data_IF_585896281020
#
_entry.id   IF_585896281020
#
_cell.length_a   1.000
_cell.length_b   1.000
_cell.length_c   1.000
_cell.angle_alpha   90.00
_cell.angle_beta   90.00
_cell.angle_gamma   90.00
#
_symmetry.space_group_name_H-M   'P 1'
#
loop_
_entity.id
_entity.type
_entity.pdbx_description
1 polymer ?
#
# COMPACT_ATOMS: atom_id res chain seq x y z
N UNK A 1 25.67 -66.92 -62.18
CA UNK A 1 24.08 -66.02 -61.88
C UNK A 1 23.73 -65.82 -60.74
N UNK A 2 24.18 -64.77 -59.99
CA UNK A 2 23.29 -63.71 -60.13
C UNK A 2 22.39 -64.03 -58.37
N UNK A 3 23.03 -63.13 -57.70
CA UNK A 3 22.09 -62.12 -57.02
C UNK A 3 20.59 -61.95 -57.16
N UNK A 4 20.09 -61.51 -55.82
CA UNK A 4 20.01 -60.49 -54.73
C UNK A 4 18.37 -60.90 -54.20
N UNK A 5 19.32 -60.17 -52.55
CA UNK A 5 18.23 -59.52 -51.33
C UNK A 5 16.65 -59.84 -51.35
N UNK A 6 16.53 -60.70 -50.51
CA UNK A 6 15.88 -59.38 -49.37
C UNK A 6 15.19 -60.36 -47.92
N UNK A 7 15.74 -59.41 -46.57
CA UNK A 7 15.10 -59.63 -45.47
C UNK A 7 14.35 -60.65 -45.04
N UNK A 8 14.24 -61.09 -43.54
CA UNK A 8 13.40 -60.65 -42.31
C UNK A 8 14.15 -61.08 -41.06
N UNK A 9 14.01 -60.64 -39.94
CA UNK A 9 14.46 -60.93 -39.12
C UNK A 9 13.59 -61.22 -37.72
N UNK A 10 14.16 -62.20 -37.13
CA UNK A 10 14.04 -62.78 -35.68
C UNK A 10 14.87 -62.40 -34.35
N UNK A 11 14.26 -61.52 -33.27
CA UNK A 11 14.96 -61.28 -32.37
C UNK A 11 14.47 -61.38 -31.21
N UNK A 12 14.55 -62.51 -30.25
CA UNK A 12 14.01 -63.54 -29.30
C UNK A 12 14.88 -63.08 -28.18
N UNK A 13 15.29 -62.29 -27.58
CA UNK A 13 16.13 -61.80 -26.25
C UNK A 13 15.56 -62.02 -24.86
N UNK A 14 15.77 -63.05 -23.50
CA UNK A 14 15.51 -63.19 -22.76
C UNK A 14 16.08 -61.67 -22.09
N UNK A 15 14.95 -60.42 -21.40
CA UNK A 15 14.50 -59.81 -20.54
C UNK A 15 15.17 -60.41 -18.99
N UNK A 16 16.75 -60.79 -18.66
CA UNK A 16 17.00 -60.81 -17.28
C UNK A 16 16.37 -59.62 -16.36
N UNK A 17 15.74 -59.97 -15.14
CA UNK A 17 15.47 -59.08 -14.26
C UNK A 17 16.38 -59.00 -13.51
N UNK A 18 16.87 -57.81 -13.36
CA UNK A 18 18.20 -57.41 -12.04
C UNK A 18 17.44 -57.82 -10.33
N UNK A 19 17.63 -58.38 -9.86
CA UNK A 19 16.95 -58.60 -8.60
C UNK A 19 18.36 -57.74 -7.66
N UNK A 20 18.23 -56.54 -7.31
CA UNK A 20 19.11 -55.48 -6.69
C UNK A 20 18.69 -56.37 -4.81
N UNK A 21 19.46 -56.84 -4.32
CA UNK A 21 19.15 -57.53 -3.47
C UNK A 21 18.95 -56.67 -1.96
N UNK A 22 18.46 -57.39 -1.38
CA UNK A 22 17.89 -57.15 0.57
C UNK A 22 19.23 -56.33 1.46
N UNK A 23 19.80 -55.91 1.03
CA UNK A 23 20.50 -54.51 1.85
C UNK A 23 20.32 -53.13 1.41
N UNK A 24 19.99 -53.18 -0.03
CA UNK A 24 19.36 -51.46 -0.43
C UNK A 24 18.06 -51.27 0.01
N UNK A 25 17.34 -52.48 0.07
CA UNK A 25 16.09 -52.13 0.72
C UNK A 25 16.29 -51.97 2.67
N UNK A 26 17.02 -52.49 3.09
CA UNK A 26 17.34 -51.89 4.86
C UNK A 26 17.74 -50.50 4.63
N UNK A 27 18.83 -50.35 3.97
CA UNK A 27 18.97 -48.93 3.66
C UNK A 27 18.05 -47.79 3.83
N UNK A 28 16.97 -48.30 2.63
CA UNK A 28 15.92 -47.53 2.65
C UNK A 28 14.80 -47.65 3.52
N UNK A 29 14.56 -48.48 3.76
CA UNK A 29 13.72 -48.75 5.28
C UNK A 29 14.54 -48.00 6.49
N UNK A 30 15.70 -47.63 6.85
CA UNK A 30 16.53 -47.23 8.05
C UNK A 30 16.03 -45.66 7.96
N UNK A 31 16.24 -45.32 6.19
CA UNK A 31 16.18 -43.65 5.80
C UNK A 31 14.56 -43.19 6.18
N UNK A 32 13.11 -44.47 5.49
CA UNK A 32 12.22 -43.84 5.79
C UNK A 32 11.84 -43.43 7.41
N UNK A 33 12.11 -44.50 8.22
CA UNK A 33 12.00 -44.87 9.75
C UNK A 33 12.62 -43.03 10.30
N UNK A 34 14.25 -42.85 9.64
CA UNK A 34 14.34 -41.97 10.89
C UNK A 34 13.64 -40.69 9.62
N UNK A 35 13.47 -39.99 8.72
CA UNK A 35 11.93 -39.70 8.23
C UNK A 35 11.06 -39.27 8.51
N UNK A 36 10.71 -40.47 9.50
CA UNK A 36 8.85 -40.35 10.16
C UNK A 36 9.38 -39.99 11.59
N UNK A 37 10.29 -40.83 12.20
CA UNK A 37 10.72 -40.15 13.73
C UNK A 37 11.45 -38.24 13.54
N UNK A 38 11.60 -38.40 12.43
CA UNK A 38 11.81 -36.77 12.73
C UNK A 38 10.84 -35.84 12.29
N UNK A 39 9.62 -36.19 11.98
CA UNK A 39 8.59 -35.83 11.16
C UNK A 39 7.48 -35.67 12.80
N UNK A 40 7.70 -36.40 13.18
CA UNK A 40 6.88 -36.57 14.81
C UNK A 40 7.42 -35.57 15.81
N UNK A 41 8.94 -35.69 16.16
CA UNK A 41 9.45 -34.74 16.61
C UNK A 41 9.28 -33.42 16.04
N UNK A 42 9.28 -32.93 14.88
CA UNK A 42 8.85 -31.18 14.33
C UNK A 42 7.50 -31.43 15.00
N UNK A 43 6.56 -32.28 14.78
CA UNK A 43 5.01 -32.15 15.25
C UNK A 43 4.86 -31.95 16.55
N UNK A 44 5.63 -33.00 17.29
CA UNK A 44 5.59 -32.57 19.02
C UNK A 44 6.26 -31.66 19.16
N UNK A 45 7.39 -30.81 19.33
CA UNK A 45 7.99 -29.66 19.10
C UNK A 45 7.16 -28.48 18.94
N UNK A 46 6.04 -28.48 17.40
CA UNK A 46 5.14 -27.53 16.85
C UNK A 46 4.27 -27.61 17.92
N UNK A 47 3.29 -29.05 18.41
CA UNK A 47 2.70 -28.82 19.42
C UNK A 47 2.69 -28.03 20.64
N UNK A 48 4.07 -28.73 21.28
CA UNK A 48 4.69 -27.39 22.55
C UNK A 48 4.30 -25.98 22.55
N UNK A 49 5.38 -26.17 21.00
CA UNK A 49 5.20 -24.51 21.03
C UNK A 49 3.36 -23.58 20.95
N UNK A 50 2.59 -24.46 20.27
CA UNK A 50 1.28 -23.81 20.34
C UNK A 50 0.59 -23.94 21.62
N UNK A 51 1.02 -24.82 22.31
CA UNK A 51 0.15 -24.91 23.79
C UNK A 51 1.09 -23.85 24.88
N UNK A 52 2.30 -23.51 24.64
CA UNK A 52 2.62 -22.27 25.27
C UNK A 52 2.16 -21.20 24.60
N UNK A 53 2.08 -20.79 23.57
CA UNK A 53 1.52 -19.73 22.77
C UNK A 53 -0.07 -19.50 22.97
N UNK A 54 -0.99 -20.58 23.26
CA UNK A 54 -2.16 -20.72 23.83
C UNK A 54 -2.28 -19.87 24.99
N UNK A 55 -1.24 -20.52 26.24
CA UNK A 55 -1.62 -20.34 27.27
C UNK A 55 -1.65 -18.67 27.51
N UNK A 56 -0.23 -18.34 27.00
CA UNK A 56 -0.01 -17.11 27.21
C UNK A 56 -1.26 -15.92 26.35
N UNK A 57 -2.04 -16.54 25.52
CA UNK A 57 -3.17 -15.96 25.24
C UNK A 57 -4.34 -16.04 26.08
N UNK A 58 -4.21 -16.58 26.59
CA UNK A 58 -5.66 -17.23 27.52
C UNK A 58 -5.11 -16.14 28.70
N UNK A 59 -3.84 -16.06 29.00
CA UNK A 59 -3.39 -15.35 30.65
C UNK A 59 -3.49 -13.65 29.81
N UNK A 60 -3.23 -13.15 28.69
CA UNK A 60 -3.76 -11.68 27.76
C UNK A 60 -5.17 -11.68 27.85
N UNK A 61 -6.16 -12.55 27.83
CA UNK A 61 -7.60 -12.48 27.35
C UNK A 61 -8.01 -12.55 28.83
N UNK A 62 -7.34 -13.22 29.85
CA UNK A 62 -7.90 -13.32 31.29
C UNK A 62 -7.94 -12.73 31.94
N UNK A 63 -6.40 -11.35 31.50
CA UNK A 63 -5.88 -10.20 32.69
C UNK A 63 -7.36 -9.03 32.63
N UNK A 64 -8.20 -9.26 31.41
CA UNK A 64 -9.17 -8.08 31.74
C UNK A 64 -8.76 -6.52 31.41
N UNK A 65 -7.25 -6.80 30.56
CA UNK A 65 -6.39 -5.73 29.85
C UNK A 65 -7.02 -5.64 28.49
N UNK A 66 -8.12 -5.37 28.37
CA UNK A 66 -8.50 -4.77 27.54
C UNK A 66 -7.81 -3.35 27.10
N UNK A 67 -6.80 -3.35 25.79
CA UNK A 67 -6.71 -1.91 26.03
C UNK A 67 -8.16 -1.09 26.31
N UNK A 68 -8.14 0.27 27.26
CA UNK A 68 -9.12 1.30 27.42
C UNK A 68 -9.21 1.60 26.01
N UNK A 69 -10.15 1.48 24.98
CA UNK A 69 -10.53 2.50 24.55
C UNK A 69 -10.73 3.97 25.12
N UNK A 70 -9.10 4.42 25.69
CA UNK A 70 -9.08 6.11 25.39
C UNK A 70 -9.65 6.45 24.14
N UNK A 71 -10.96 6.77 24.25
CA UNK A 71 -11.64 7.05 22.80
C UNK A 71 -10.16 7.89 22.14
N UNK A 72 -10.47 7.41 20.59
CA UNK A 72 -9.26 7.40 20.03
C UNK A 72 -9.73 8.92 19.32
N UNK A 73 -9.19 9.63 19.71
CA UNK A 73 -9.81 11.00 18.72
C UNK A 73 -9.97 10.98 17.58
N UNK A 74 -11.47 10.87 16.80
CA UNK A 74 -11.00 10.93 15.37
C UNK A 74 -9.91 12.27 14.80
N UNK A 75 -9.17 11.97 14.60
CA UNK A 75 -7.65 12.77 14.25
C UNK A 75 -8.67 13.08 13.49
N UNK A 76 -9.38 14.35 12.84
CA UNK A 76 -10.25 14.92 11.93
C UNK A 76 -8.82 16.27 12.32
N UNK A 77 -8.11 16.27 10.65
CA UNK A 77 -7.14 17.04 10.38
C UNK A 77 -7.60 18.13 10.81
N UNK A 78 -6.81 19.32 11.02
CA UNK A 78 -7.18 20.73 11.46
C UNK A 78 -6.75 21.56 10.21
N UNK A 79 -6.19 21.31 9.97
CA UNK A 79 -5.56 21.80 8.39
C UNK A 79 -5.39 20.72 7.31
N UNK A 80 -5.70 21.31 6.04
CA UNK A 80 -5.00 20.29 5.09
C UNK A 80 -3.52 20.12 4.85
N UNK A 81 -2.96 18.87 4.17
CA UNK A 81 -1.73 18.11 4.18
C UNK A 81 -0.95 19.39 3.22
N UNK A 82 0.29 19.08 3.00
CA UNK A 82 1.50 19.65 2.18
C UNK A 82 1.63 20.98 2.43
N UNK A 83 1.11 22.02 3.15
CA UNK A 83 1.41 23.17 4.06
C UNK A 83 2.73 23.31 4.21
N UNK A 84 3.51 24.08 3.55
CA UNK A 84 5.15 24.36 3.79
C UNK A 84 5.22 26.07 3.86
N UNK A 85 6.29 26.45 4.00
CA UNK A 85 6.66 27.62 3.50
C UNK A 85 7.55 28.13 2.15
N UNK A 86 7.03 29.25 1.30
CA UNK A 86 7.72 28.81 -0.06
C UNK A 86 9.60 28.85 -0.21
N UNK A 87 9.85 27.89 -1.09
CA UNK A 87 11.11 27.80 -1.32
C UNK A 87 11.84 29.11 -1.19
N UNK A 88 10.81 30.32 -2.07
CA UNK A 88 11.65 31.99 -2.04
C UNK A 88 11.57 32.07 -0.43
N UNK A 89 11.38 31.94 0.56
CA UNK A 89 11.07 32.44 1.74
C UNK A 89 12.72 32.36 2.15
N UNK A 90 13.51 33.72 2.65
CA UNK A 90 14.87 33.73 3.56
C UNK A 90 15.34 32.47 4.37
N UNK A 91 14.29 31.81 4.82
CA UNK A 91 14.59 30.86 5.85
C UNK A 91 14.61 29.23 5.32
N UNK A 92 14.40 29.73 4.01
CA UNK A 92 14.43 27.89 3.00
C UNK A 92 12.86 27.46 3.33
N UNK A 93 13.10 25.88 2.61
CA UNK A 93 11.11 25.20 3.00
C UNK A 93 11.47 23.91 4.12
N UNK A 94 10.24 24.42 4.73
CA UNK A 94 10.24 24.07 6.02
C UNK A 94 8.29 24.03 6.17
N UNK A 95 7.84 22.94 7.01
CA UNK A 95 6.63 22.99 7.36
C UNK A 95 5.78 24.54 7.63
N UNK A 96 4.89 24.14 7.75
CA UNK A 96 4.03 26.05 7.65
C UNK A 96 3.16 25.55 8.88
N UNK A 97 3.64 25.60 10.08
CA UNK A 97 3.07 25.71 11.50
C UNK A 97 1.72 26.85 11.77
N UNK A 98 2.44 27.80 10.42
CA UNK A 98 1.15 28.81 11.54
C UNK A 98 0.17 29.20 10.36
N UNK A 99 -0.46 28.13 9.75
CA UNK A 99 -1.77 27.30 9.11
C UNK A 99 -2.53 27.00 10.25
N UNK A 100 -1.72 26.32 11.45
CA UNK A 100 -2.40 25.20 12.43
C UNK A 100 -2.93 26.70 13.99
N UNK A 101 -3.96 26.71 13.94
CA UNK A 101 -4.53 27.63 15.29
C UNK A 101 -3.84 28.02 16.34
N UNK A 102 -3.42 29.00 16.50
CA UNK A 102 -2.37 29.19 17.68
C UNK A 102 -2.51 28.75 19.24
N UNK A 103 -3.92 28.57 19.53
CA UNK A 103 -4.53 27.93 20.78
C UNK A 103 -4.02 26.32 20.23
N UNK A 104 -4.20 25.66 19.34
CA UNK A 104 -3.92 24.19 19.20
C UNK A 104 -2.58 23.96 18.80
N UNK A 105 -1.81 24.54 18.15
CA UNK A 105 -0.21 24.17 18.04
C UNK A 105 0.65 23.29 19.10
N UNK A 106 0.22 23.94 20.23
CA UNK A 106 0.63 23.09 21.59
C UNK A 106 -0.17 21.67 21.64
N UNK A 107 -0.93 21.11 21.22
CA UNK A 107 -1.96 19.99 20.84
C UNK A 107 -1.60 18.89 20.10
N UNK A 108 -1.12 20.28 18.90
CA UNK A 108 -0.73 18.93 17.29
C UNK A 108 0.71 18.74 17.93
N UNK A 109 1.52 19.86 18.37
CA UNK A 109 2.71 19.07 18.57
C UNK A 109 3.13 17.93 19.58
N UNK A 110 2.39 17.95 20.54
CA UNK A 110 1.99 17.03 21.62
C UNK A 110 1.35 15.50 21.05
N UNK A 111 1.05 15.48 19.85
CA UNK A 111 0.23 14.31 19.20
C UNK A 111 1.55 13.05 18.57
N UNK A 112 0.93 11.71 19.02
CA UNK A 112 2.21 10.60 18.94
C UNK A 112 2.05 10.93 17.29
N UNK A 113 2.96 10.05 16.73
CA UNK A 113 3.56 10.33 15.62
C UNK A 113 2.07 9.27 15.02
N UNK A 114 1.79 9.93 13.75
CA UNK A 114 0.78 8.83 12.74
C UNK A 114 1.26 7.33 12.72
N UNK A 115 0.54 6.53 13.04
CA UNK A 115 0.99 4.86 12.39
C UNK A 115 0.80 4.76 11.12
N UNK A 116 1.88 4.58 10.27
CA UNK A 116 1.78 4.28 9.08
C UNK A 116 1.20 2.66 8.89
N UNK A 117 -0.18 2.28 8.14
CA UNK A 117 -0.26 1.27 7.84
C UNK A 117 0.70 0.01 7.17
N UNK A 118 0.88 -0.77 8.03
CA UNK A 118 1.13 -2.08 7.04
C UNK A 118 1.33 -2.16 5.55
N UNK A 119 1.55 -2.54 4.67
CA UNK A 119 1.62 -2.48 3.54
C UNK A 119 0.75 -3.86 3.13
N UNK A 120 -0.31 -3.37 2.17
CA UNK A 120 -1.43 -4.32 1.79
C UNK A 120 -1.71 -4.07 0.32
N UNK A 121 -2.26 -5.09 -0.22
CA UNK A 121 -2.47 -5.58 -1.95
C UNK A 121 -3.48 -4.40 -2.29
N UNK A 122 -4.44 -3.39 -1.60
CA UNK A 122 -5.40 -2.68 -1.83
C UNK A 122 -4.53 -1.40 -2.19
N UNK A 123 -3.23 -1.19 -1.14
CA UNK A 123 -2.69 -0.04 -1.12
C UNK A 123 -2.22 0.66 -2.63
N UNK A 124 -2.88 1.78 -2.58
CA UNK A 124 -1.99 2.48 -4.32
C UNK A 124 -0.96 3.09 -4.24
N UNK A 125 -0.19 2.16 -5.29
CA UNK A 125 1.14 2.58 -5.47
C UNK A 125 1.59 3.35 -6.19
N UNK A 126 1.02 3.85 -7.08
CA UNK A 126 1.26 4.60 -8.18
C UNK A 126 0.15 5.02 -8.74
N UNK A 127 0.36 6.69 -9.03
CA UNK A 127 -0.54 7.49 -9.58
C UNK A 127 -0.58 7.68 -11.27
N UNK A 128 -0.94 7.77 -12.07
CA UNK A 128 -0.92 8.71 -13.71
C UNK A 128 -1.89 9.62 -13.66
N UNK A 129 -1.48 10.49 -14.60
CA UNK A 129 -2.48 12.30 -14.59
C UNK A 129 -2.10 12.34 -16.44
N UNK A 130 -2.83 11.50 -17.40
CA UNK A 130 -2.03 12.07 -18.69
C UNK A 130 -2.10 13.82 -19.37
N UNK A 131 -3.19 14.25 -18.90
CA UNK A 131 -3.04 15.54 -18.99
C UNK A 131 -2.03 16.44 -18.64
N UNK A 132 -1.62 16.28 -17.43
CA UNK A 132 -0.87 16.67 -16.87
C UNK A 132 0.83 16.53 -17.16
N UNK A 133 0.99 15.01 -17.72
CA UNK A 133 2.51 14.12 -17.68
C UNK A 133 2.65 14.00 -16.03
N UNK A 134 2.11 13.82 -15.48
CA UNK A 134 2.07 12.46 -13.95
C UNK A 134 2.12 11.16 -14.07
N UNK A 135 3.33 11.05 -13.50
CA UNK A 135 3.28 9.57 -13.29
C UNK A 135 4.63 9.53 -12.19
N UNK A 136 3.86 9.38 -11.12
CA UNK A 136 4.71 9.11 -9.65
C UNK A 136 4.42 8.19 -8.88
N UNK A 137 5.42 7.58 -7.62
CA UNK A 137 5.09 6.33 -6.34
C UNK A 137 3.38 7.16 -5.75
N UNK A 138 2.97 6.07 -5.46
CA UNK A 138 2.39 6.77 -4.12
C UNK A 138 2.75 6.02 -2.66
N UNK A 139 2.62 6.86 -1.67
CA UNK A 139 3.20 6.35 -0.87
C UNK A 139 2.34 6.12 0.79
N UNK A 140 2.16 5.66 1.75
CA UNK A 140 1.40 5.85 2.55
C UNK A 140 1.24 7.11 3.86
N UNK A 141 0.77 8.06 4.19
CA UNK A 141 0.99 9.04 4.49
C UNK A 141 1.03 10.21 3.57
N UNK A 142 0.37 11.42 4.21
CA UNK A 142 0.72 12.69 3.46
C UNK A 142 1.18 13.40 4.38
N UNK A 143 2.11 13.15 5.55
CA UNK A 143 3.33 14.22 6.61
C UNK A 143 4.06 14.62 5.18
N UNK A 144 5.07 15.56 5.97
CA UNK A 144 6.60 15.98 5.23
C UNK A 144 7.43 15.00 4.75
N UNK A 145 7.53 13.91 5.76
CA UNK A 145 8.99 12.90 5.06
C UNK A 145 8.05 12.29 4.13
N UNK A 146 6.97 11.71 4.20
CA UNK A 146 5.80 11.30 3.18
C UNK A 146 6.23 11.96 1.56
N UNK A 147 5.70 13.08 1.65
CA UNK A 147 5.32 13.99 0.65
C UNK A 147 6.66 14.19 -0.29
N UNK A 148 7.72 14.13 0.60
CA UNK A 148 9.08 14.20 0.46
C UNK A 148 9.56 13.23 -1.37
N UNK A 149 8.73 11.69 -0.57
CA UNK A 149 9.23 10.67 -1.31
C UNK A 149 7.94 10.26 -2.74
N UNK A 150 6.98 11.37 -2.91
CA UNK A 150 6.13 10.90 -3.97
C UNK A 150 5.00 11.24 -3.57
N UNK A 151 3.78 11.02 -4.07
CA UNK A 151 2.27 11.32 -3.64
C UNK A 151 1.79 10.46 -2.16
N UNK A 152 1.52 11.51 -1.26
CA UNK A 152 1.04 10.83 0.20
C UNK A 152 -0.02 10.25 -0.16
N UNK A 153 -0.78 9.18 -0.13
CA UNK A 153 -1.95 8.46 0.76
C UNK A 153 -2.38 9.29 1.98
N UNK A 154 -3.48 10.32 2.30
CA UNK A 154 -3.88 10.51 3.49
C UNK A 154 -4.32 8.89 4.04
N UNK A 155 -3.99 9.41 5.78
CA UNK A 155 -4.29 8.07 6.65
C UNK A 155 -5.84 7.71 6.77
N UNK A 156 -6.39 7.01 7.05
CA UNK A 156 -7.75 6.49 7.23
C UNK A 156 -9.11 6.62 5.94
N UNK A 157 -8.16 7.05 4.76
CA UNK A 157 -9.17 7.70 3.72
C UNK A 157 -9.41 6.14 2.90
N UNK A 158 -10.18 6.21 2.03
CA UNK A 158 -10.66 4.78 1.10
C UNK A 158 -9.47 4.45 0.50
N UNK A 159 -9.09 2.96 0.02
CA UNK A 159 -8.61 2.63 -0.79
C UNK A 159 -9.46 2.79 -2.38
N UNK A 160 -8.40 2.66 -3.18
CA UNK A 160 -8.73 2.51 -4.36
C UNK A 160 -9.74 1.37 -5.34
N UNK A 161 -10.87 2.51 -5.40
CA UNK A 161 -12.56 1.75 -5.89
C UNK A 161 -13.51 1.32 -5.01
N UNK A 162 -12.90 1.71 -3.67
CA UNK A 162 -13.92 1.39 -2.66
C UNK A 162 -14.68 2.54 -2.60
N UNK A 163 -16.18 2.01 -2.26
CA UNK A 163 -17.01 3.50 -1.53
C UNK A 163 -16.24 4.76 -0.59
N UNK A 164 -16.22 5.57 -0.66
CA UNK A 164 -15.58 6.80 0.29
C UNK A 164 -14.61 7.38 -0.76
N UNK A 165 -14.13 8.31 0.00
CA UNK A 165 -12.99 9.32 -0.60
C UNK A 165 -11.36 8.50 -0.37
N UNK A 166 -10.82 8.55 -1.64
CA UNK A 166 -9.79 8.42 -1.53
C UNK A 166 -8.87 9.50 -2.16
N UNK A 167 -8.06 10.18 -0.71
CA UNK A 167 -7.18 11.03 -0.54
C UNK A 167 -6.08 11.11 -0.89
N UNK A 168 -5.36 11.62 -2.11
CA UNK A 168 -3.82 11.99 -2.58
C UNK A 168 -3.65 13.75 -2.33
N UNK A 169 -2.27 13.37 -1.74
CA UNK A 169 -1.43 14.93 -1.63
C UNK A 169 -0.01 15.04 -1.86
N UNK A 170 0.04 15.59 -2.80
CA UNK A 170 1.53 16.04 -3.56
C UNK A 170 2.12 17.54 -3.09
N UNK A 171 3.00 18.24 -3.23
CA UNK A 171 3.88 19.33 -3.62
C UNK A 171 3.46 19.84 -5.02
N UNK A 172 3.84 21.31 -4.75
CA UNK A 172 3.03 22.02 -6.26
C UNK A 172 4.70 22.38 -6.89
N UNK A 173 5.52 22.65 -6.14
CA UNK A 173 6.68 23.61 -5.89
C UNK A 173 8.17 23.34 -5.15
N UNK A 174 8.10 22.01 -4.80
CA UNK A 174 9.29 21.02 -4.08
C UNK A 174 9.19 19.89 -4.32
N UNK A 175 10.04 18.95 -4.22
CA UNK A 175 10.51 17.61 -3.60
C UNK A 175 9.91 16.90 -5.60
N UNK A 176 10.12 17.61 -6.65
CA UNK A 176 9.80 16.97 -7.93
C UNK A 176 8.54 18.01 -8.57
N UNK A 177 8.18 18.68 -7.79
CA UNK A 177 6.74 19.67 -7.93
C UNK A 177 5.34 18.33 -8.87
N UNK A 178 5.40 17.44 -8.39
CA UNK A 178 4.52 16.32 -8.86
C UNK A 178 2.99 17.18 -8.99
N UNK A 179 2.40 17.65 -8.44
CA UNK A 179 1.13 18.30 -8.37
C UNK A 179 1.08 19.89 -8.99
N UNK A 180 2.34 20.27 -9.91
CA UNK A 180 2.24 21.52 -10.00
C UNK A 180 1.03 22.18 -10.70
N UNK A 181 1.02 21.21 -11.76
CA UNK A 181 -0.13 21.57 -12.79
C UNK A 181 -1.56 21.42 -12.43
N UNK A 182 -1.66 21.26 -11.35
CA UNK A 182 -2.97 20.40 -11.02
C UNK A 182 -4.37 21.16 -11.62
N UNK A 183 -4.28 22.65 -11.61
CA UNK A 183 -4.67 23.89 -12.23
C UNK A 183 -5.21 23.76 -13.70
N UNK A 184 -4.61 23.13 -14.53
CA UNK A 184 -4.75 22.62 -16.11
C UNK A 184 -5.92 21.90 -15.85
N UNK A 185 -5.83 21.09 -15.18
CA UNK A 185 -7.27 19.44 -14.94
C UNK A 185 -8.36 20.28 -15.25
N UNK A 186 -9.35 19.63 -16.38
CA UNK A 186 -10.48 19.97 -17.01
C UNK A 186 -11.89 18.95 -16.41
N UNK A 187 -12.76 19.38 -16.54
CA UNK A 187 -13.70 17.96 -16.31
C UNK A 187 -13.55 16.90 -17.46
N UNK A 188 -13.24 15.39 -17.11
CA UNK A 188 -13.47 14.79 -18.40
C UNK A 188 -12.28 13.97 -18.08
N UNK A 189 -11.14 14.95 -17.87
CA UNK A 189 -9.59 14.22 -17.41
C UNK A 189 -9.79 12.95 -16.93
N UNK A 190 -8.52 12.16 -17.18
CA UNK A 190 -8.68 10.93 -16.49
C UNK A 190 -7.24 11.09 -15.30
N UNK A 191 -7.70 9.84 -14.60
CA UNK A 191 -6.52 9.55 -13.12
C UNK A 191 -6.63 8.44 -12.90
N UNK A 192 -5.17 7.91 -13.62
CA UNK A 192 -5.12 5.96 -13.16
C UNK A 192 -4.60 6.07 -11.87
N UNK A 193 -5.37 5.03 -10.72
CA UNK A 193 -4.40 4.72 -9.67
C UNK A 193 -4.54 3.15 -10.02
N UNK A 194 -3.07 3.08 -9.35
CA UNK A 194 -2.70 1.38 -10.09
C UNK A 194 -2.52 0.85 -8.15
N UNK A 195 -2.76 -0.21 -8.05
CA UNK A 195 -2.49 -0.94 -6.76
C UNK A 195 -1.63 -2.38 -7.02
N UNK A 196 -1.11 -3.16 -6.47
CA UNK A 196 -0.47 -4.68 -6.68
C UNK A 196 -1.10 -5.54 -7.56
N UNK A 197 -2.42 -5.22 -7.97
CA UNK A 197 -3.18 -6.22 -9.14
C UNK A 197 -4.04 -5.64 -9.37
N UNK A 198 -4.36 -4.44 -9.39
CA UNK A 198 -5.73 -3.87 -10.02
C UNK A 198 -5.21 -2.23 -10.53
N UNK A 199 -6.06 -1.74 -11.38
CA UNK A 199 -5.89 -0.59 -11.94
C UNK A 199 -7.35 0.34 -12.01
N UNK A 200 -7.58 1.49 -11.20
CA UNK A 200 -8.71 2.16 -11.11
C UNK A 200 -8.77 3.65 -12.03
N UNK A 201 -9.81 3.74 -12.86
CA UNK A 201 -9.14 5.39 -13.12
C UNK A 201 -10.79 5.92 -13.16
N UNK A 202 -10.50 6.96 -12.80
CA UNK A 202 -11.57 8.58 -12.19
C UNK A 202 -11.72 9.28 -13.25
N UNK A 203 -12.37 10.04 -13.49
CA UNK A 203 -12.60 10.91 -14.09
C UNK A 203 -12.58 12.36 -13.13
N UNK A 204 -11.91 13.30 -13.70
CA UNK A 204 -11.72 14.87 -12.92
C UNK A 204 -13.65 15.32 -13.14
N UNK A 205 -14.01 15.67 -12.05
CA UNK A 205 -15.62 16.46 -12.18
C UNK A 205 -15.63 18.07 -12.16
N UNK A 206 -13.81 18.74 -11.58
CA UNK A 206 -14.06 19.89 -11.09
C UNK A 206 -13.01 20.46 -9.92
N UNK A 207 -12.62 21.39 -9.21
CA UNK A 207 -11.40 21.63 -9.33
C UNK A 207 -12.25 23.12 -8.54
N UNK A 208 -11.26 23.11 -7.23
CA UNK A 208 -11.63 23.88 -5.79
C UNK A 208 -10.83 24.90 -5.35
N UNK A 209 -10.77 25.96 -5.32
CA UNK A 209 -9.33 26.92 -4.45
C UNK A 209 -9.75 27.02 -3.03
N UNK A 210 -9.39 26.36 -1.90
CA UNK A 210 -9.83 26.27 -0.47
C UNK A 210 -8.89 27.04 0.26
N UNK A 211 -9.68 27.45 1.87
CA UNK A 211 -8.88 27.51 2.83
C UNK A 211 -7.61 26.62 2.88
N UNK A 212 -6.58 26.59 3.79
CA UNK A 212 -5.52 25.10 4.39
C UNK A 212 -6.93 24.76 5.27
N UNK A 213 -7.51 25.17 5.96
CA UNK A 213 -8.46 24.74 7.32
C UNK A 213 -9.96 24.26 6.85
N UNK A 214 -10.12 23.92 5.26
CA UNK A 214 -11.07 23.48 4.92
C UNK A 214 -10.80 21.80 4.56
N UNK A 215 -10.49 21.39 5.93
CA UNK A 215 -10.73 19.99 5.86
C UNK A 215 -11.79 19.22 5.20
N UNK A 216 -13.14 19.59 4.63
CA UNK A 216 -14.26 18.35 4.97
C UNK A 216 -14.27 18.44 3.54
N UNK A 217 -13.24 18.50 2.94
CA UNK A 217 -12.99 18.01 1.45
C UNK A 217 -12.40 16.66 1.14
N UNK A 218 -11.87 16.32 2.48
CA UNK A 218 -11.71 14.62 2.64
C UNK A 218 -12.32 13.75 3.30
N UNK A 219 -13.74 14.35 3.35
CA UNK A 219 -14.35 13.95 4.44
C UNK A 219 -15.15 12.40 3.39
N UNK A 220 -15.69 11.27 4.04
CA UNK A 220 -15.85 10.12 3.70
C UNK A 220 -17.14 10.16 2.64
N UNK A 221 -17.03 9.96 1.22
CA UNK A 221 -18.33 9.66 0.69
C UNK A 221 -18.92 8.76 0.34
N UNK A 222 -19.99 8.35 -0.79
CA UNK A 222 -21.29 7.15 -0.63
C UNK A 222 -20.59 5.99 -1.48
N UNK A 223 -20.04 7.15 -2.29
CA UNK A 223 -19.81 6.78 -3.84
C UNK A 223 -17.95 6.64 -3.78
N UNK A 224 -17.68 5.36 -4.60
CA UNK A 224 -15.29 5.34 -5.01
C UNK A 224 -15.56 7.02 -5.75
N UNK A 225 -14.58 7.98 -4.54
CA UNK A 225 -14.64 8.91 -5.32
C UNK A 225 -12.75 9.72 -4.83
N UNK A 226 -12.41 10.55 -5.68
CA UNK A 226 -10.76 10.65 -5.48
C UNK A 226 -10.85 12.23 -5.03
N UNK A 227 -10.12 12.68 -4.42
CA UNK A 227 -9.52 13.87 -3.96
C UNK A 227 -7.86 14.14 -4.14
N UNK A 228 -7.36 15.49 -5.01
CA UNK A 228 -6.34 15.15 -5.14
C UNK A 228 -6.06 16.74 -4.64
N UNK A 229 -4.70 16.88 -3.73
CA UNK A 229 -4.71 18.11 -2.95
C UNK A 229 -3.42 18.99 -2.97
N UNK A 230 -3.01 19.80 -3.34
CA UNK A 230 -1.64 20.72 -3.38
C UNK A 230 -1.62 22.00 -2.70
N UNK A 231 -0.36 22.63 -2.94
CA UNK A 231 -0.51 24.01 -2.35
C UNK A 231 -0.64 24.67 -3.74
N UNK A 232 -1.20 26.19 -3.26
CA UNK A 232 -1.64 26.90 -4.75
C UNK A 232 -1.38 28.76 -4.25
N UNK A 233 -1.35 29.37 -5.04
CA UNK A 233 -1.00 29.14 -5.64
C UNK A 233 1.25 29.04 -5.98
N UNK A 234 1.45 28.67 -7.23
CA UNK A 234 2.80 28.16 -7.18
C UNK A 234 3.70 29.19 -6.65
N UNK A 235 4.32 28.90 -5.44
CA UNK A 235 5.84 29.57 -4.95
C UNK A 235 4.92 31.10 -4.24
N UNK A 236 3.47 30.64 -3.52
CA UNK A 236 3.06 31.15 -2.21
C UNK A 236 2.34 30.56 -1.46
N UNK A 237 1.53 29.46 -1.88
CA UNK A 237 1.47 28.46 -0.95
C UNK A 237 0.43 28.49 0.07
N UNK A 238 -0.39 29.83 -0.15
CA UNK A 238 -1.01 30.32 0.86
C UNK A 238 -2.71 29.73 1.05
N UNK A 239 -3.03 28.84 -0.23
CA UNK A 239 -4.44 28.37 -0.63
C UNK A 239 -4.10 26.88 -0.89
N UNK A 240 -4.81 26.14 -0.78
CA UNK A 240 -5.32 24.92 -1.57
C UNK A 240 -5.66 24.54 -2.65
N UNK A 241 -5.51 24.10 -3.72
CA UNK A 241 -5.78 23.85 -5.16
C UNK A 241 -6.63 22.28 -4.76
N UNK A 242 -7.88 21.95 -4.80
CA UNK A 242 -8.60 20.77 -4.46
C UNK A 242 -9.00 19.86 -5.86
N UNK A 243 -8.71 18.89 -6.50
CA UNK A 243 -9.65 18.21 -7.55
C UNK A 243 -10.20 17.03 -7.35
N UNK A 244 -11.03 16.74 -7.52
CA UNK A 244 -12.44 15.81 -7.32
C UNK A 244 -12.43 15.17 -8.79
N UNK A 245 -12.90 13.82 -8.16
CA UNK A 245 -12.64 12.91 -9.20
C UNK A 245 -13.78 11.68 -8.98
N UNK A 246 -14.10 11.15 -9.87
CA UNK A 246 -15.18 10.23 -9.55
C UNK A 246 -15.00 8.91 -10.18
N UNK A 247 -15.35 7.75 -9.51
CA UNK A 247 -14.54 6.27 -10.60
C UNK A 247 -15.67 6.01 -11.50
N UNK A 248 -14.54 5.60 -12.55
CA UNK A 248 -15.20 5.14 -14.12
C UNK A 248 -15.82 3.68 -13.55
N UNK A 249 -17.33 4.38 -13.96
CA UNK A 249 -18.22 2.86 -14.23
C UNK A 249 -17.71 2.11 -15.08
N UNK A 250 -17.67 0.72 -14.78
CA UNK A 250 -17.66 -0.10 -16.42
C UNK A 250 -18.96 -0.45 -16.70
#
# INVERSE_FOLDING_TARGET
SDIDVSQTEDWSSPRRKFQIGSITSRALWLLEITAVVGLIYLGYDLWQAREVINKEVKEVISADVYPTLSPTPIIKALVLPGGHVPPTDPGGTRPNDSEIPENLRPLVQALPAVIIPTPSARQATRIVIPAIQVDAPIVQGDGWEQLRRGVGQHIGTASPGQNGNLVLSAHNDIFGEIFKNLDMLLPGDTVTISTMGEQFTYVIKGTEIVEPTEVSVMDPTTTPSLTLISCYPYLIDNKRIVVFGELQKS
#
